data_IF_022080378038
#
_entry.id   IF_022080378038
#
_cell.length_a   1.000
_cell.length_b   1.000
_cell.length_c   1.000
_cell.angle_alpha   90.00
_cell.angle_beta   90.00
_cell.angle_gamma   90.00
#
_symmetry.space_group_name_H-M   'P 1'
#
loop_
_entity.id
_entity.type
_entity.pdbx_description
1 polymer ?
#
# COMPACT_ATOMS: atom_id res chain seq x y z
N UNK A 1 -23.70 -12.94 27.63
CA UNK A 1 -22.45 -12.75 27.62
C UNK A 1 -21.94 -13.22 26.19
N UNK A 2 -21.59 -12.32 25.02
CA UNK A 2 -20.75 -12.63 24.16
C UNK A 2 -19.12 -12.49 24.47
N UNK A 3 -18.81 -13.64 23.84
CA UNK A 3 -17.12 -13.64 24.11
C UNK A 3 -16.73 -13.41 22.59
N UNK A 4 -15.81 -12.30 22.54
CA UNK A 4 -15.14 -11.91 21.34
C UNK A 4 -13.95 -12.64 21.38
N UNK A 5 -13.63 -13.92 20.14
CA UNK A 5 -11.91 -14.72 20.35
C UNK A 5 -11.77 -14.22 18.93
N UNK A 6 -9.97 -13.83 19.10
CA UNK A 6 -9.44 -13.62 17.44
C UNK A 6 -8.59 -14.84 18.03
N UNK A 7 -8.28 -15.30 16.59
CA UNK A 7 -6.93 -16.13 16.25
C UNK A 7 -5.44 -15.40 15.55
N UNK A 8 -4.49 -15.40 16.31
CA UNK A 8 -3.40 -15.25 15.22
C UNK A 8 -2.46 -16.28 14.55
N UNK A 9 -2.83 -16.71 13.52
CA UNK A 9 -1.60 -17.50 12.54
C UNK A 9 -0.85 -17.09 12.01
N UNK A 10 0.09 -17.83 11.70
CA UNK A 10 1.97 -17.48 10.13
C UNK A 10 0.31 -18.46 8.89
N UNK A 11 0.73 -17.56 7.70
CA UNK A 11 0.58 -17.77 6.67
C UNK A 11 1.89 -19.04 6.43
N UNK A 12 1.34 -20.29 6.26
CA UNK A 12 2.77 -20.81 5.45
C UNK A 12 2.18 -21.10 4.05
N UNK A 13 2.45 -19.98 2.82
CA UNK A 13 2.41 -20.25 1.82
C UNK A 13 3.27 -21.02 0.92
N UNK A 14 2.36 -21.53 -0.18
CA UNK A 14 3.55 -22.48 -1.42
C UNK A 14 4.50 -21.21 -1.85
N UNK A 15 5.32 -21.99 -2.77
CA UNK A 15 6.25 -21.27 -3.32
C UNK A 15 5.34 -20.51 -4.49
N UNK A 16 4.92 -21.19 -5.03
CA UNK A 16 3.56 -20.09 -6.08
C UNK A 16 2.66 -18.95 -5.48
N UNK A 17 1.92 -19.44 -4.02
CA UNK A 17 2.07 -18.03 -3.50
C UNK A 17 2.34 -16.80 -3.17
N UNK A 18 3.83 -17.34 -2.43
CA UNK A 18 4.59 -16.42 -1.78
C UNK A 18 5.26 -15.42 -3.10
N UNK A 19 5.65 -16.37 -4.22
CA UNK A 19 5.55 -15.34 -5.54
C UNK A 19 4.65 -14.50 -5.95
N UNK A 20 3.35 -14.79 -5.88
CA UNK A 20 2.34 -14.26 -5.75
C UNK A 20 2.06 -12.99 -4.73
N UNK A 21 2.65 -13.00 -3.48
CA UNK A 21 2.33 -11.92 -2.28
C UNK A 21 3.70 -11.19 -2.63
N UNK A 22 4.83 -11.62 -3.14
CA UNK A 22 6.25 -10.62 -3.41
C UNK A 22 6.00 -9.53 -4.10
N UNK A 23 4.75 -10.25 -5.76
CA UNK A 23 4.59 -9.35 -6.76
C UNK A 23 3.79 -8.12 -6.48
N UNK A 24 2.59 -8.89 -5.47
CA UNK A 24 1.13 -7.79 -5.09
C UNK A 24 2.10 -6.50 -4.05
N UNK A 25 2.76 -6.91 -3.86
CA UNK A 25 3.60 -6.22 -2.66
C UNK A 25 4.55 -4.76 -3.15
N UNK A 26 5.09 -5.59 -3.84
CA UNK A 26 6.11 -4.75 -5.13
C UNK A 26 5.62 -3.83 -5.67
N UNK A 27 4.46 -4.37 -6.42
CA UNK A 27 3.47 -3.16 -7.50
C UNK A 27 3.04 -2.60 -6.70
N UNK A 28 2.24 -2.56 -6.07
CA UNK A 28 1.62 -2.10 -4.80
C UNK A 28 2.79 -0.59 -4.27
N UNK A 29 3.96 -1.39 -3.86
CA UNK A 29 5.24 -0.30 -3.22
C UNK A 29 5.42 0.63 -4.25
N UNK A 30 6.07 0.25 -5.20
CA UNK A 30 6.28 0.45 -6.50
C UNK A 30 5.02 1.60 -7.03
N UNK A 31 4.02 1.53 -7.53
CA UNK A 31 2.86 2.11 -7.79
C UNK A 31 2.78 3.33 -6.38
N UNK A 32 2.53 3.09 -5.61
CA UNK A 32 2.72 4.28 -4.29
C UNK A 32 3.61 5.37 -4.43
N UNK A 33 5.05 4.36 -4.58
CA UNK A 33 6.11 5.81 -4.84
C UNK A 33 6.02 6.41 -6.39
N UNK A 34 5.55 6.10 -7.09
CA UNK A 34 5.78 6.93 -8.60
C UNK A 34 4.69 7.46 -8.62
N UNK A 35 3.64 7.21 -8.02
CA UNK A 35 2.59 7.86 -8.15
C UNK A 35 2.75 9.10 -7.05
N UNK A 36 3.09 9.08 -5.93
CA UNK A 36 4.27 10.45 -5.19
C UNK A 36 5.13 11.07 -6.14
N UNK A 37 5.74 10.65 -6.19
CA UNK A 37 6.64 11.60 -7.28
C UNK A 37 5.88 12.14 -8.47
N UNK A 38 4.99 11.46 -8.96
CA UNK A 38 4.24 12.07 -10.04
C UNK A 38 3.00 13.41 -9.35
N UNK A 39 2.38 13.13 -8.39
CA UNK A 39 2.09 13.97 -7.87
C UNK A 39 2.45 15.15 -7.13
N UNK A 40 3.66 14.95 -6.89
CA UNK A 40 4.90 16.30 -6.39
C UNK A 40 4.89 17.16 -7.54
N UNK A 41 5.40 16.36 -8.42
CA UNK A 41 5.67 17.07 -10.16
C UNK A 41 4.73 17.78 -10.39
N UNK A 42 3.56 17.55 -10.14
CA UNK A 42 2.33 18.00 -10.88
C UNK A 42 2.12 18.95 -10.04
N UNK A 43 2.28 19.20 -8.35
CA UNK A 43 2.14 20.24 -7.66
C UNK A 43 3.38 21.50 -7.56
N UNK A 44 4.18 20.81 -7.86
CA UNK A 44 6.00 21.95 -7.72
C UNK A 44 5.16 22.26 -9.07
N UNK A 45 4.91 22.35 -10.26
CA UNK A 45 4.06 23.06 -11.28
C UNK A 45 3.19 23.81 -11.32
N UNK A 46 2.83 23.62 -9.86
CA UNK A 46 1.40 24.95 -9.41
C UNK A 46 0.03 24.75 -9.74
N UNK A 47 -0.25 23.04 -10.29
CA UNK A 47 -0.93 22.53 -10.70
C UNK A 47 -2.01 21.57 -9.28
N UNK A 48 -2.98 21.89 -9.15
CA UNK A 48 -4.01 21.26 -8.32
C UNK A 48 -3.35 19.74 -7.80
N UNK A 49 -3.74 19.21 -6.56
CA UNK A 49 -3.77 18.08 -6.06
C UNK A 49 -4.57 16.89 -7.22
N UNK A 50 -3.91 15.88 -7.86
CA UNK A 50 -5.04 15.14 -8.64
C UNK A 50 -5.85 14.50 -7.84
N UNK A 51 -7.51 14.24 -8.04
CA UNK A 51 -8.03 13.37 -7.68
C UNK A 51 -8.21 11.71 -7.83
N UNK A 52 -8.43 10.97 -6.88
CA UNK A 52 -7.95 9.60 -6.56
C UNK A 52 -8.38 8.77 -8.43
N UNK A 53 -9.20 9.36 -9.20
CA UNK A 53 -9.77 9.07 -10.10
C UNK A 53 -8.82 9.66 -10.95
N UNK A 54 -8.63 10.64 -11.01
CA UNK A 54 -6.99 10.87 -12.20
C UNK A 54 -5.86 10.51 -12.01
N UNK A 55 -5.45 9.53 -10.31
CA UNK A 55 -4.44 8.73 -10.49
C UNK A 55 -4.85 7.72 -10.97
N UNK A 56 -5.71 7.16 -10.41
CA UNK A 56 -6.54 6.06 -11.64
C UNK A 56 -6.11 6.14 -13.17
N UNK A 57 -6.50 7.11 -13.43
CA UNK A 57 -6.25 6.95 -14.93
C UNK A 57 -5.36 6.84 -15.50
N UNK A 58 -4.24 7.86 -14.07
CA UNK A 58 -2.65 7.78 -14.66
C UNK A 58 -1.94 5.92 -14.42
N UNK A 59 -2.49 5.72 -13.85
CA UNK A 59 -2.39 4.51 -13.70
C UNK A 59 -2.17 3.35 -14.83
N UNK A 60 -3.67 3.92 -15.76
CA UNK A 60 -4.21 2.93 -16.70
C UNK A 60 -3.01 3.13 -17.72
N UNK A 61 -2.20 4.30 -17.99
CA UNK A 61 -1.80 4.49 -18.83
C UNK A 61 0.17 4.19 -18.74
N UNK A 62 0.24 4.17 -17.42
CA UNK A 62 1.55 3.18 -16.90
C UNK A 62 1.31 2.33 -16.79
N UNK A 63 0.60 1.38 -17.00
CA UNK A 63 0.14 -0.32 -17.42
C UNK A 63 0.55 -0.35 -19.09
N UNK A 64 0.30 0.84 -20.08
CA UNK A 64 0.19 0.76 -21.01
C UNK A 64 2.22 0.95 -21.73
N UNK A 65 2.59 1.53 -20.63
CA UNK A 65 3.86 1.80 -20.75
C UNK A 65 5.17 0.39 -20.59
N UNK A 66 5.53 0.13 -22.06
CA UNK A 66 6.70 -0.91 -21.80
C UNK A 66 7.52 -0.93 -20.45
N UNK A 67 7.97 -0.02 -19.89
CA UNK A 67 9.11 0.18 -18.77
C UNK A 67 8.04 -0.43 -17.55
N UNK A 68 6.48 -0.54 -17.10
CA UNK A 68 5.97 -0.24 -16.24
C UNK A 68 5.00 -1.28 -16.57
N UNK A 69 5.07 -2.06 -17.77
CA UNK A 69 4.10 -3.46 -18.21
C UNK A 69 4.04 -4.57 -16.91
N UNK A 70 4.93 -5.04 -16.05
CA UNK A 70 4.93 -5.55 -14.80
C UNK A 70 3.92 -4.89 -14.15
N UNK A 71 3.17 -4.14 -14.08
CA UNK A 71 2.12 -3.38 -13.18
C UNK A 71 0.49 -4.43 -13.79
N UNK A 72 0.70 -5.16 -14.93
CA UNK A 72 -0.51 -5.66 -15.60
C UNK A 72 -0.40 -7.18 -14.74
N UNK A 73 0.65 -7.54 -14.28
CA UNK A 73 0.68 -8.50 -13.55
C UNK A 73 0.17 -9.01 -11.77
N UNK A 74 -0.13 -7.46 -11.16
CA UNK A 74 -0.70 -7.94 -10.40
C UNK A 74 -2.24 -7.28 -10.07
N UNK A 75 -3.01 -7.94 -9.57
CA UNK A 75 -4.92 -7.62 -9.32
C UNK A 75 -4.60 -5.97 -9.07
N UNK A 76 -5.73 -5.11 -10.45
CA UNK A 76 -5.49 -4.23 -10.75
C UNK A 76 -5.96 -3.61 -9.35
N UNK A 77 -7.21 -3.70 -8.56
CA UNK A 77 -8.04 -3.06 -7.55
C UNK A 77 -7.14 -2.73 -6.35
N UNK A 78 -5.78 -3.85 -6.27
CA UNK A 78 -4.39 -3.48 -5.31
C UNK A 78 -4.01 -2.22 -5.37
N UNK A 79 -3.76 -1.98 -7.02
CA UNK A 79 -2.88 -0.80 -7.09
C UNK A 79 -3.90 0.50 -6.92
N UNK A 80 -5.40 -0.02 -7.44
CA UNK A 80 -5.85 1.64 -7.21
C UNK A 80 -6.69 1.66 -5.92
N UNK A 81 -5.91 0.87 -5.14
CA UNK A 81 -6.48 1.14 -3.40
C UNK A 81 -5.39 1.58 -2.96
N UNK A 82 -4.02 1.61 -3.88
CA UNK A 82 -2.72 1.98 -3.06
C UNK A 82 -2.55 3.42 -3.86
N UNK A 83 -3.16 3.61 -4.73
CA UNK A 83 -3.39 5.74 -5.32
C UNK A 83 -4.56 6.18 -4.37
N UNK A 84 -5.00 5.02 -4.07
CA UNK A 84 -6.95 5.84 -3.27
C UNK A 84 -6.34 6.30 -1.98
N UNK A 85 -5.57 5.36 -1.26
CA UNK A 85 -4.84 5.88 0.21
C UNK A 85 -3.65 6.66 0.27
N UNK A 86 -2.85 7.25 -1.13
CA UNK A 86 -2.13 8.18 -0.97
C UNK A 86 -2.90 9.30 -1.77
N UNK A 87 -3.91 9.63 -2.25
CA UNK A 87 -5.35 10.64 -2.38
C UNK A 87 -5.07 11.09 -1.42
N UNK A 88 -5.84 9.80 0.18
CA UNK A 88 -6.35 10.06 1.40
C UNK A 88 -4.63 10.75 2.14
N UNK A 89 -3.91 10.23 2.21
CA UNK A 89 -2.80 10.37 2.54
C UNK A 89 -2.55 12.11 1.97
N UNK A 90 -2.19 12.53 0.96
CA UNK A 90 -2.13 14.11 0.41
C UNK A 90 -3.13 14.79 1.23
N UNK A 91 -4.67 14.66 1.16
CA UNK A 91 -6.03 15.19 1.56
C UNK A 91 -5.49 15.72 3.41
N UNK A 92 -4.75 14.41 3.99
CA UNK A 92 -4.69 14.64 5.11
C UNK A 92 -3.69 15.76 5.91
N UNK A 93 -2.99 15.65 4.34
CA UNK A 93 -1.27 17.13 4.47
C UNK A 93 -2.00 18.28 4.78
N UNK A 94 -3.22 18.41 3.66
CA UNK A 94 -3.80 19.75 3.47
C UNK A 94 -4.76 19.89 4.92
N UNK A 95 -5.33 18.94 5.17
CA UNK A 95 -6.34 19.40 6.55
C UNK A 95 -5.95 19.77 7.85
N UNK A 96 -6.12 20.78 8.31
CA UNK A 96 -5.85 21.44 9.59
C UNK A 96 -6.39 21.05 10.73
N UNK A 97 -7.20 19.78 10.34
CA UNK A 97 -7.66 18.86 11.32
C UNK A 97 -7.30 17.72 11.22
N UNK A 98 -6.86 17.32 10.50
CA UNK A 98 -6.31 16.15 10.63
C UNK A 98 -4.90 15.56 11.65
N UNK A 99 -5.54 14.83 12.47
CA UNK A 99 -4.52 14.10 13.64
C UNK A 99 -3.20 13.97 13.20
N UNK A 100 -2.22 14.09 13.97
CA UNK A 100 -0.91 14.30 14.17
C UNK A 100 -0.39 13.15 13.31
N UNK A 101 1.00 13.13 12.15
CA UNK A 101 1.75 12.34 11.64
C UNK A 101 1.65 10.75 13.01
N UNK A 102 1.72 9.67 11.83
CA UNK A 102 1.52 8.67 13.23
C UNK A 102 2.87 8.30 13.84
N UNK A 103 2.94 8.54 14.98
CA UNK A 103 3.66 8.03 15.63
C UNK A 103 4.43 7.01 15.43
N UNK A 104 5.40 6.47 14.62
CA UNK A 104 5.84 4.37 14.62
C UNK A 104 6.19 4.50 16.48
N UNK A 105 5.30 3.48 16.94
CA UNK A 105 5.44 2.86 18.26
C UNK A 105 6.55 2.30 17.74
N UNK A 106 7.65 2.19 18.37
CA UNK A 106 8.88 1.54 18.87
C UNK A 106 8.90 0.05 18.91
N UNK A 107 8.99 -0.70 18.68
CA UNK A 107 8.77 -2.38 18.50
C UNK A 107 9.48 -2.59 19.48
N UNK A 108 8.56 -2.91 20.36
CA UNK A 108 9.23 -3.86 21.79
C UNK A 108 9.22 -5.10 21.27
N UNK A 109 10.66 -5.54 21.15
CA UNK A 109 11.22 -6.85 20.96
C UNK A 109 10.42 -8.10 21.36
N UNK A 110 9.09 -8.47 21.26
CA UNK A 110 8.32 -9.68 21.54
C UNK A 110 9.37 -10.79 21.61
N UNK A 111 10.02 -11.42 22.46
CA UNK A 111 10.67 -12.43 22.51
C UNK A 111 9.84 -13.70 21.31
N UNK A 112 10.64 -13.82 20.80
CA UNK A 112 10.30 -14.55 19.76
C UNK A 112 9.61 -16.43 19.97
N UNK A 113 8.32 -16.58 20.14
CA UNK A 113 7.30 -17.94 20.88
C UNK A 113 8.43 -18.85 20.10
N UNK A 114 8.49 -19.45 21.07
CA UNK A 114 9.28 -20.80 20.85
C UNK A 114 8.52 -21.90 20.42
N UNK A 115 8.79 -22.60 19.04
CA UNK A 115 7.92 -23.29 18.83
C UNK A 115 7.81 -24.58 19.31
N UNK A 116 8.13 -24.89 19.71
CA UNK A 116 8.64 -26.21 20.91
C UNK A 116 7.40 -26.63 22.53
N UNK A 117 6.22 -25.86 22.70
CA UNK A 117 5.83 -26.07 23.59
C UNK A 117 3.91 -26.44 23.21
N UNK A 118 4.12 -27.50 22.39
CA UNK A 118 3.21 -28.31 21.81
C UNK A 118 2.87 -29.76 21.90
N UNK A 119 3.84 -30.49 22.74
CA UNK A 119 3.76 -31.79 22.72
C UNK A 119 3.76 -32.26 24.64
#
# INVERSE_FOLDING_TARGET
MQILKAYKFRLEPTAQQAQRLRQLGGCARYVWNHGLAETKRILDAGEKLPSAFELNRMLTSWKKDPEMAFLTEAYTDNLQQKLKDLHGAWMRCFDKNSPPRPRFQEEKRQPRLNPLRQL
#
